data_IF_010162311851
#
_entry.id   IF_010162311851
#
_cell.length_a   1.000
_cell.length_b   1.000
_cell.length_c   1.000
_cell.angle_alpha   90.00
_cell.angle_beta   90.00
_cell.angle_gamma   90.00
#
_symmetry.space_group_name_H-M   'P 1'
#
loop_
_entity.id
_entity.type
_entity.pdbx_description
1 polymer ?
#
# COMPACT_ATOMS: atom_id res chain seq x y z
N UNK A 1 14.47 -13.13 7.93
CA UNK A 1 13.41 -12.53 8.26
C UNK A 1 13.75 -11.01 6.95
N UNK A 2 14.84 -10.45 7.38
CA UNK A 2 15.28 -9.08 6.77
C UNK A 2 14.83 -8.95 5.19
N UNK A 3 15.64 -10.09 4.65
CA UNK A 3 15.54 -10.67 2.97
C UNK A 3 14.03 -10.43 2.66
N UNK A 4 12.94 -10.97 3.46
CA UNK A 4 11.75 -11.34 3.27
C UNK A 4 11.09 -10.24 2.70
N UNK A 5 11.14 -8.89 3.94
CA UNK A 5 10.62 -7.87 4.35
C UNK A 5 10.73 -6.94 2.79
N UNK A 6 12.65 -7.52 2.74
CA UNK A 6 13.03 -6.34 1.95
C UNK A 6 11.90 -6.68 -0.03
N UNK A 7 12.25 -8.00 0.31
CA UNK A 7 11.80 -8.73 -1.84
C UNK A 7 9.99 -7.80 -1.27
N UNK A 8 9.20 -7.95 -0.22
CA UNK A 8 7.80 -7.81 -0.09
C UNK A 8 7.88 -6.01 -0.08
N UNK A 9 8.44 -5.66 0.54
CA UNK A 9 8.47 -4.14 0.34
C UNK A 9 8.79 -3.83 -1.22
N UNK A 10 9.76 -4.08 -1.73
CA UNK A 10 9.56 -3.99 -3.51
C UNK A 10 8.31 -4.30 -3.68
N UNK A 11 8.29 -5.53 -3.76
CA UNK A 11 7.15 -5.54 -5.07
C UNK A 11 6.10 -5.03 -4.49
N UNK A 12 5.41 -4.43 -2.89
CA UNK A 12 4.24 -3.92 -3.11
C UNK A 12 4.99 -2.76 -3.80
N UNK A 13 5.99 -1.74 -3.39
CA UNK A 13 6.00 -0.68 -4.06
C UNK A 13 6.29 -0.65 -5.69
N UNK A 14 6.36 -1.86 -6.07
CA UNK A 14 6.22 -1.81 -7.81
C UNK A 14 4.53 -1.78 -8.02
N UNK A 15 4.04 -2.84 -6.95
CA UNK A 15 2.26 -3.04 -7.43
C UNK A 15 2.01 -1.80 -7.48
N UNK A 16 1.79 -0.71 -6.32
CA UNK A 16 1.61 -0.24 -5.83
C UNK A 16 1.81 1.14 -7.20
N UNK A 17 2.86 1.42 -7.36
CA UNK A 17 3.04 1.81 -8.67
C UNK A 17 2.02 1.92 -10.05
N UNK A 18 2.38 0.41 -10.16
CA UNK A 18 1.53 -0.08 -11.43
C UNK A 18 -0.05 0.19 -11.11
N UNK A 19 -0.32 0.23 -10.21
CA UNK A 19 -1.84 0.84 -9.54
C UNK A 19 -2.14 1.78 -9.85
N UNK A 20 -1.05 2.90 -9.59
CA UNK A 20 -1.04 4.30 -9.46
C UNK A 20 -0.99 4.40 -11.18
N UNK A 21 -0.82 3.85 -11.96
CA UNK A 21 -0.56 4.18 -13.47
C UNK A 21 -1.96 3.43 -14.01
N UNK A 22 -2.24 2.26 -13.72
CA UNK A 22 -3.46 1.89 -13.78
C UNK A 22 -4.45 3.05 -13.33
N UNK A 23 -4.63 3.85 -12.50
CA UNK A 23 -5.77 4.70 -11.78
C UNK A 23 -5.58 5.92 -12.97
N UNK A 24 -4.71 6.23 -13.26
CA UNK A 24 -4.01 7.65 -14.67
C UNK A 24 -4.69 7.37 -15.97
N UNK A 25 -4.55 5.90 -16.00
CA UNK A 25 -5.12 5.56 -17.72
C UNK A 25 -6.48 5.33 -17.54
N UNK A 26 -7.50 4.96 -16.59
CA UNK A 26 -8.49 4.66 -15.94
C UNK A 26 -9.25 5.91 -15.12
N UNK A 27 -10.86 5.57 -15.04
CA UNK A 27 -11.33 6.73 -14.19
C UNK A 27 -11.74 5.62 -13.13
N UNK A 28 -12.30 6.37 -11.98
CA UNK A 28 -13.38 5.65 -10.88
C UNK A 28 -14.83 5.04 -11.82
N UNK A 29 -14.80 5.50 -12.94
CA UNK A 29 -16.03 4.90 -13.20
C UNK A 29 -16.10 3.45 -13.75
N UNK A 30 -14.59 3.13 -14.10
CA UNK A 30 -14.02 1.78 -15.31
C UNK A 30 -14.06 0.46 -13.72
N UNK A 31 -14.41 0.79 -12.12
CA UNK A 31 -14.75 -0.14 -11.76
C UNK A 31 -16.18 0.43 -11.18
N UNK A 32 -17.34 -0.40 -11.32
CA UNK A 32 -18.57 0.07 -11.04
C UNK A 32 -18.58 0.32 -9.37
N UNK A 33 -17.77 -0.56 -8.54
CA UNK A 33 -18.22 -0.26 -6.97
C UNK A 33 -17.23 0.59 -6.42
N UNK A 34 -16.36 1.48 -6.83
CA UNK A 34 -15.49 2.85 -6.99
C UNK A 34 -16.39 3.73 -7.85
N UNK A 35 -17.05 3.71 -8.25
CA UNK A 35 -18.31 4.93 -8.89
C UNK A 35 -18.65 6.20 -8.59
N UNK A 36 -18.34 5.99 -7.26
CA UNK A 36 -19.02 6.62 -5.98
C UNK A 36 -17.91 7.59 -5.65
N UNK A 37 -16.42 7.59 -5.49
CA UNK A 37 -15.45 8.12 -5.27
C UNK A 37 -15.52 9.46 -6.73
N UNK A 38 -15.50 10.75 -6.25
CA UNK A 38 -15.25 11.80 -6.61
C UNK A 38 -13.89 11.71 -7.23
N UNK A 39 -13.79 12.10 -8.79
CA UNK A 39 -12.98 12.57 -9.40
C UNK A 39 -11.63 13.19 -8.66
N UNK A 40 -11.63 14.00 -8.16
CA UNK A 40 -10.80 14.98 -7.47
C UNK A 40 -9.86 13.61 -6.45
N UNK A 41 -10.86 12.97 -5.62
CA UNK A 41 -10.01 11.98 -5.02
C UNK A 41 -9.22 10.76 -5.25
N UNK A 42 -10.15 10.56 -6.65
CA UNK A 42 -9.10 9.38 -7.72
C UNK A 42 -7.91 9.66 -7.56
N UNK A 43 -8.08 11.37 -8.41
CA UNK A 43 -6.92 11.57 -8.38
C UNK A 43 -5.68 12.17 -7.58
N UNK A 44 -6.31 11.98 -6.24
CA UNK A 44 -5.53 12.48 -4.99
C UNK A 44 -4.90 11.47 -4.54
N UNK A 45 -5.39 10.17 -4.97
CA UNK A 45 -5.05 8.34 -4.49
C UNK A 45 -4.17 8.27 -5.27
N UNK A 46 -3.87 8.78 -6.36
CA UNK A 46 -2.60 8.55 -7.49
C UNK A 46 -1.12 8.90 -7.03
N UNK A 47 -1.32 10.14 -6.50
CA UNK A 47 -0.50 10.73 -5.65
C UNK A 47 -0.12 10.46 -4.70
N UNK A 48 -0.93 10.15 -3.84
CA UNK A 48 -0.98 9.57 -2.41
C UNK A 48 0.06 7.64 -2.77
N UNK A 49 -0.25 6.80 -3.64
CA UNK A 49 0.10 5.62 -3.95
C UNK A 49 1.63 5.91 -4.28
N UNK A 50 1.83 6.93 -5.26
CA UNK A 50 3.18 7.51 -5.57
C UNK A 50 4.06 7.88 -4.27
N UNK A 51 3.77 8.61 -3.33
CA UNK A 51 4.26 8.67 -2.43
C UNK A 51 4.51 7.81 -1.24
N UNK A 52 3.69 7.07 -1.26
CA UNK A 52 3.65 5.43 -0.46
C UNK A 52 4.53 4.53 -1.23
N UNK A 53 4.34 4.64 -2.28
CA UNK A 53 5.76 3.48 -2.88
C UNK A 53 6.92 4.37 -2.61
N UNK A 54 7.34 5.68 -2.77
CA UNK A 54 8.58 6.50 -2.50
C UNK A 54 9.04 6.11 -1.04
N UNK A 55 7.84 6.10 -0.32
CA UNK A 55 8.47 5.41 1.16
C UNK A 55 8.51 4.51 1.63
N UNK A 56 7.91 3.49 0.53
CA UNK A 56 8.38 1.96 0.93
C UNK A 56 10.06 1.67 0.50
N UNK A 57 10.44 2.93 -0.60
CA UNK A 57 12.00 2.79 -1.40
C UNK A 57 12.77 3.54 -0.68
N UNK A 58 12.68 4.62 -0.37
CA UNK A 58 13.44 5.54 0.41
C UNK A 58 14.26 4.61 1.04
N UNK A 59 14.26 3.87 2.43
CA UNK A 59 14.71 3.36 3.00
C UNK A 59 16.02 2.53 2.48
N UNK A 60 15.98 2.18 1.25
CA UNK A 60 17.16 1.93 0.62
C UNK A 60 18.24 2.25 0.59
N UNK A 61 18.09 4.14 0.38
CA UNK A 61 18.82 5.04 0.32
C UNK A 61 19.02 5.45 1.54
N UNK A 62 18.37 5.69 2.19
CA UNK A 62 18.76 6.51 3.55
C UNK A 62 17.63 6.00 4.34
N UNK A 63 18.96 4.93 5.30
CA UNK A 63 18.10 4.81 7.16
C UNK A 63 17.60 5.26 7.66
N UNK A 64 17.92 6.83 8.01
CA UNK A 64 17.21 7.83 8.65
C UNK A 64 15.11 7.48 8.01
N UNK A 65 15.30 7.44 7.32
CA UNK A 65 14.11 7.67 6.57
C UNK A 65 13.48 6.15 6.89
N UNK A 66 13.55 5.13 7.61
CA UNK A 66 13.39 3.72 7.98
C UNK A 66 11.77 3.45 8.06
N UNK A 67 11.69 4.80 9.09
CA UNK A 67 10.21 5.21 9.84
C UNK A 67 9.29 5.32 8.61
N UNK A 68 9.18 5.28 7.50
CA UNK A 68 8.34 5.54 6.30
C UNK A 68 7.94 3.81 5.67
N UNK A 69 8.61 3.08 5.55
CA UNK A 69 8.05 2.19 5.43
C UNK A 69 7.01 1.22 6.22
N UNK A 70 6.88 1.60 7.27
CA UNK A 70 5.76 0.86 7.83
C UNK A 70 4.87 1.54 7.75
N UNK A 71 4.66 3.07 8.02
CA UNK A 71 3.86 4.13 7.83
C UNK A 71 3.42 4.28 6.42
N UNK A 72 4.27 3.81 5.20
CA UNK A 72 3.99 3.49 3.98
C UNK A 72 2.83 2.25 3.43
N UNK A 73 3.30 1.20 4.03
CA UNK A 73 2.86 0.29 4.04
C UNK A 73 1.24 0.48 5.20
N UNK A 74 1.04 1.13 6.39
CA UNK A 74 -0.24 1.05 6.80
C UNK A 74 -0.96 1.98 5.76
N UNK A 75 -0.30 2.75 5.28
CA UNK A 75 -1.23 3.81 4.43
C UNK A 75 -2.10 3.04 3.43
N UNK A 76 -1.45 2.61 2.75
CA UNK A 76 -1.71 1.75 1.31
C UNK A 76 -2.91 0.79 2.15
N UNK A 77 -2.40 -0.30 3.18
CA UNK A 77 -3.41 -1.07 3.83
C UNK A 77 -4.75 -0.22 4.23
N UNK A 78 -4.87 0.78 4.95
CA UNK A 78 -5.74 1.29 4.72
C UNK A 78 -6.84 1.35 3.44
N UNK A 79 -6.02 1.95 2.57
CA UNK A 79 -6.68 2.51 1.22
C UNK A 79 -7.33 0.84 0.47
N UNK A 80 -6.78 0.18 0.44
CA UNK A 80 -7.18 -1.45 0.89
C UNK A 80 -8.57 -1.53 1.30
N UNK A 81 -8.15 -1.39 2.61
CA UNK A 81 -9.94 -1.47 3.06
C UNK A 81 -10.82 -0.42 2.91
N UNK A 82 -10.63 0.89 2.45
CA UNK A 82 -11.60 1.73 2.19
C UNK A 82 -12.43 1.11 0.95
N UNK A 83 -11.25 0.42 -0.28
CA UNK A 83 -11.84 0.25 -1.21
C UNK A 83 -12.74 -0.87 -1.16
N UNK A 84 -12.59 -2.26 -0.14
CA UNK A 84 -13.12 -3.13 0.54
C UNK A 84 -14.57 -2.88 0.90
N UNK A 85 -14.19 -1.58 1.89
CA UNK A 85 -15.43 -0.78 1.97
C UNK A 85 -16.67 -0.32 1.25
N UNK A 86 -16.15 -0.19 0.25
CA UNK A 86 -17.16 0.98 -0.95
C UNK A 86 -17.18 0.12 -1.59
N UNK A 87 -16.76 -1.64 -1.87
CA UNK A 87 -16.74 -2.18 -2.39
C UNK A 87 -18.67 -3.22 -1.91
N UNK A 88 -18.36 -3.74 -1.01
CA UNK A 88 -19.46 -4.06 0.02
C UNK A 88 -20.79 -3.34 -0.51
N UNK A 89 -20.18 -1.61 0.37
CA UNK A 89 -21.48 -1.18 0.16
C UNK A 89 -22.43 -0.99 -0.88
N UNK A 90 -21.55 -0.92 -2.06
CA UNK A 90 -21.66 -1.29 -2.97
C UNK A 90 -22.78 -2.12 -3.97
N UNK A 91 -22.88 -3.53 -2.80
CA UNK A 91 -23.71 -4.51 -3.45
C UNK A 91 -23.22 -5.29 -4.01
N UNK A 92 -22.18 -4.58 -5.21
CA UNK A 92 -21.90 -5.85 -5.48
C UNK A 92 -21.64 -6.71 -5.06
N UNK A 93 -22.53 -8.64 -6.10
CA UNK A 93 -21.87 -9.53 -5.61
C UNK A 93 -20.81 -10.44 -5.60
N UNK A 94 -19.77 -9.94 -6.63
CA UNK A 94 -18.53 -10.44 -7.01
C UNK A 94 -17.14 -9.77 -6.03
N UNK A 95 -16.84 -10.97 -4.92
CA UNK A 95 -16.10 -10.60 -4.11
C UNK A 95 -14.65 -11.23 -4.80
N UNK A 96 -14.46 -10.80 -5.39
CA UNK A 96 -12.91 -11.26 -6.55
C UNK A 96 -12.39 -9.63 -6.22
N UNK A 97 -12.43 -8.42 -6.58
CA UNK A 97 -11.93 -7.73 -5.90
C UNK A 97 -11.49 -6.91 -4.61
N UNK A 98 -12.76 -7.92 -3.80
CA UNK A 98 -12.16 -7.93 -2.04
C UNK A 98 -11.57 -8.83 -1.38
N UNK A 99 -11.45 -9.88 -2.21
CA UNK A 99 -10.17 -10.73 -1.90
C UNK A 99 -8.58 -10.48 -2.45
N UNK A 100 -8.40 -9.54 -3.73
CA UNK A 100 -7.49 -8.92 -3.96
C UNK A 100 -7.04 -7.95 -3.10
N UNK A 101 -7.77 -6.90 -2.99
CA UNK A 101 -7.57 -5.85 -2.01
C UNK A 101 -7.19 -5.91 -0.23
N UNK A 102 -8.05 -7.18 -0.31
CA UNK A 102 -7.46 -8.10 1.33
C UNK A 102 -6.38 -8.24 1.17
N UNK A 103 -5.29 -9.57 0.38
CA UNK A 103 -4.27 -10.02 0.62
C UNK A 103 -3.34 -8.80 0.81
N UNK A 104 -3.38 -7.67 -0.67
CA UNK A 104 -2.50 -6.38 -0.54
C UNK A 104 -2.57 -5.86 0.58
N UNK A 105 -3.82 -5.58 1.84
CA UNK A 105 -3.68 -5.28 3.09
C UNK A 105 -2.76 -6.26 4.00
N UNK A 106 -2.59 -7.37 3.87
CA UNK A 106 -2.40 -8.47 4.84
C UNK A 106 -0.97 -8.30 4.39
N UNK A 107 -0.70 -8.23 3.44
CA UNK A 107 1.02 -7.94 2.96
C UNK A 107 1.67 -7.12 3.90
N UNK A 108 0.52 -5.32 4.06
CA UNK A 108 0.79 -4.02 3.95
C UNK A 108 1.16 -4.72 5.78
N UNK A 109 0.50 -5.38 6.06
CA UNK A 109 0.40 -5.37 7.71
C UNK A 109 1.59 -5.99 7.98
N UNK A 110 2.11 -6.86 7.34
CA UNK A 110 2.76 -7.78 7.42
C UNK A 110 4.39 -7.00 7.31
N UNK A 111 4.50 -6.44 6.65
CA UNK A 111 5.05 -5.77 6.48
C UNK A 111 6.00 -4.43 7.75
N UNK A 112 4.29 -3.78 8.11
CA UNK A 112 4.32 -2.86 8.95
C UNK A 112 4.94 -3.22 10.22
N UNK A 113 4.23 -4.66 10.73
CA UNK A 113 4.60 -5.28 11.61
C UNK A 113 6.23 -5.51 11.93
N UNK A 114 6.25 -6.30 10.78
CA UNK A 114 8.04 -6.91 10.21
C UNK A 114 8.80 -5.82 10.48
N UNK A 115 8.70 -4.51 10.43
CA UNK A 115 9.41 -3.50 10.12
C UNK A 115 9.44 -2.91 11.44
N UNK A 116 8.12 -2.72 12.19
CA UNK A 116 8.46 -2.20 13.50
C UNK A 116 8.75 -3.33 15.08
N UNK A 117 8.52 -4.33 14.67
CA UNK A 117 8.60 -5.10 16.05
C UNK A 117 9.48 -6.30 15.29
N UNK A 118 9.61 -6.83 14.26
CA UNK A 118 10.47 -8.06 13.87
C UNK A 118 12.11 -7.88 13.43
N UNK A 119 11.95 -6.86 12.80
CA UNK A 119 13.22 -6.27 11.62
C UNK A 119 13.57 -4.83 11.75
N UNK A 120 13.37 -4.01 12.74
CA UNK A 120 13.07 -2.48 12.86
C UNK A 120 14.21 -2.34 11.73
N UNK A 121 14.52 -0.99 11.04
CA UNK A 121 15.96 -0.67 10.33
C UNK A 121 16.44 0.11 11.52
N UNK A 122 16.66 -0.12 12.91
CA UNK A 122 17.45 0.55 13.38
C UNK A 122 19.22 0.52 12.97
N UNK A 123 19.20 1.27 13.26
CA UNK A 123 20.55 1.95 12.99
C UNK A 123 21.48 1.75 14.22
N UNK A 124 21.02 1.65 15.37
CA UNK A 124 21.37 1.15 16.72
C UNK A 124 22.26 0.18 16.44
N UNK A 125 23.31 0.62 17.31
CA UNK A 125 24.22 -0.06 17.51
C UNK A 125 23.69 -1.08 18.42
N UNK A 126 23.26 -1.19 18.21
CA UNK A 126 22.89 -2.22 18.62
C UNK A 126 23.05 -2.77 19.18
N UNK A 127 23.65 -2.41 19.02
CA UNK A 127 23.83 -3.35 19.40
C UNK A 127 24.45 -3.67 19.69
N UNK A 128 24.27 -3.45 19.89
CA UNK A 128 24.53 -4.09 20.06
C UNK A 128 24.82 -4.69 19.75
#
# INVERSE_FOLDING_TARGET
MNILLWVLQILLALHTIMGAVWKFSNSEQTVPSLSAIPHGAWLAMIAFELLCSLGLLLPTFNKSLAILAPIAAACIAAEMLLFCGLHIYSGDANYGPVTYWLVVAAVCAFIAYGRLVLRPFRALPQTQ
#
